data_IF_198058749072
#
_entry.id   IF_198058749072
#
_cell.length_a   1.000
_cell.length_b   1.000
_cell.length_c   1.000
_cell.angle_alpha   90.00
_cell.angle_beta   90.00
_cell.angle_gamma   90.00
#
_symmetry.space_group_name_H-M   'P 1'
#
loop_
_entity.id
_entity.type
_entity.pdbx_description
1 polymer ?
#
# COMPACT_ATOMS: atom_id res chain seq x y z
N UNK A 1 -11.96 10.57 -11.99
CA UNK A 1 -13.51 11.10 -12.00
C UNK A 1 -12.88 12.54 -12.53
N UNK A 2 -11.61 13.24 -12.66
CA UNK A 2 -11.51 14.39 -13.20
C UNK A 2 -11.58 14.21 -15.00
N UNK A 3 -11.80 12.79 -15.26
CA UNK A 3 -11.89 12.12 -16.92
C UNK A 3 -13.31 11.88 -17.62
N UNK A 4 -13.62 11.69 -18.08
CA UNK A 4 -14.93 10.55 -18.67
C UNK A 4 -14.32 9.28 -18.08
N UNK A 5 -15.16 8.53 -17.57
CA UNK A 5 -14.68 7.28 -17.04
C UNK A 5 -16.23 6.41 -17.97
N UNK A 6 -15.51 4.84 -17.72
CA UNK A 6 -16.56 3.79 -17.71
C UNK A 6 -17.91 4.00 -16.54
N UNK A 7 -18.77 2.70 -16.79
CA UNK A 7 -19.52 2.31 -16.35
C UNK A 7 -19.19 2.33 -14.43
N UNK A 8 -19.18 2.87 -13.39
CA UNK A 8 -18.61 2.43 -12.43
C UNK A 8 -18.99 1.08 -12.11
N UNK A 9 -20.29 0.53 -12.31
CA UNK A 9 -20.33 -1.02 -11.93
C UNK A 9 -19.90 -2.15 -12.97
N UNK A 10 -19.28 -1.69 -14.59
CA UNK A 10 -18.44 -2.30 -15.09
C UNK A 10 -17.08 -2.39 -14.24
N UNK A 11 -16.22 -1.29 -13.56
CA UNK A 11 -15.28 -1.21 -13.25
C UNK A 11 -14.93 -2.16 -12.04
N UNK A 12 -16.50 -2.28 -11.51
CA UNK A 12 -16.12 -2.71 -10.37
C UNK A 12 -16.39 -4.42 -10.75
N UNK A 13 -17.17 -5.07 -11.71
CA UNK A 13 -17.70 -6.47 -12.38
C UNK A 13 -15.76 -6.91 -12.61
N UNK A 14 -15.45 -5.89 -13.11
CA UNK A 14 -13.53 -6.42 -14.34
C UNK A 14 -12.34 -6.61 -12.97
N UNK A 15 -12.83 -5.60 -11.84
CA UNK A 15 -11.88 -6.23 -10.51
C UNK A 15 -12.31 -7.53 -10.09
N UNK A 16 -13.86 -7.68 -9.90
CA UNK A 16 -13.89 -8.64 -9.63
C UNK A 16 -13.86 -10.45 -10.53
N UNK A 17 -13.91 -9.93 -11.19
CA UNK A 17 -13.47 -11.02 -12.62
C UNK A 17 -12.23 -11.49 -12.61
N UNK A 18 -11.33 -9.92 -12.55
CA UNK A 18 -9.70 -10.06 -12.51
C UNK A 18 -9.03 -10.73 -11.64
N UNK A 19 -9.89 -10.22 -10.18
CA UNK A 19 -9.05 -10.07 -9.23
C UNK A 19 -9.59 -11.44 -8.20
N UNK A 20 -10.88 -11.97 -8.50
CA UNK A 20 -11.21 -12.83 -7.90
C UNK A 20 -11.81 -12.78 -6.10
N UNK A 21 -12.04 -11.42 -6.32
CA UNK A 21 -12.57 -10.29 -5.25
C UNK A 21 -13.51 -9.74 -5.13
N UNK A 22 -14.63 -9.38 -3.78
CA UNK A 22 -15.87 -9.05 -4.04
C UNK A 22 -15.73 -7.60 -3.58
N UNK A 23 -16.35 -6.87 -4.36
CA UNK A 23 -16.25 -5.36 -4.66
C UNK A 23 -17.45 -4.93 -3.58
N UNK A 24 -16.88 -4.16 -2.46
CA UNK A 24 -17.81 -3.39 -1.67
C UNK A 24 -18.13 -1.87 -2.31
N UNK A 25 -19.01 -1.02 -2.53
CA UNK A 25 -18.81 0.10 -3.06
C UNK A 25 -19.19 1.45 -1.77
N UNK A 26 -18.09 1.75 -0.96
CA UNK A 26 -18.28 3.11 0.06
C UNK A 26 -18.89 3.96 -0.85
N UNK A 27 -18.40 4.50 -1.27
CA UNK A 27 -18.65 6.02 -2.07
C UNK A 27 -18.82 5.77 -3.69
N UNK A 28 -19.93 6.64 -3.74
CA UNK A 28 -20.77 6.83 -5.45
C UNK A 28 -20.52 7.98 -6.65
N UNK A 29 -20.02 8.11 -7.16
CA UNK A 29 -19.42 9.15 -8.14
C UNK A 29 -20.95 9.96 -8.58
N UNK A 30 -20.69 10.72 -8.37
CA UNK A 30 -21.86 11.56 -8.76
C UNK A 30 -21.79 13.08 -10.45
N UNK A 31 -21.54 12.23 -11.75
CA UNK A 31 -21.33 12.62 -12.68
C UNK A 31 -19.88 12.33 -12.80
N UNK A 32 -19.17 12.11 -14.04
CA UNK A 32 -17.91 12.25 -14.00
C UNK A 32 -17.06 13.18 -15.16
N UNK A 33 -15.89 13.68 -15.35
CA UNK A 33 -14.94 14.91 -16.35
C UNK A 33 -15.69 15.82 -15.95
N UNK A 34 -16.17 16.33 -17.32
CA UNK A 34 -17.02 18.11 -16.49
C UNK A 34 -18.63 18.02 -15.99
N UNK A 35 -18.79 16.92 -15.73
CA UNK A 35 -20.22 16.86 -15.14
C UNK A 35 -19.45 16.64 -13.92
N UNK A 36 -18.50 16.19 -13.19
CA UNK A 36 -18.36 15.68 -11.78
C UNK A 36 -18.59 16.75 -11.10
N UNK A 37 -19.36 16.27 -9.92
CA UNK A 37 -20.61 17.33 -8.84
C UNK A 37 -19.67 16.60 -7.38
N UNK A 38 -19.37 15.51 -7.16
CA UNK A 38 -19.00 14.99 -6.08
C UNK A 38 -19.15 13.54 -6.26
N UNK A 39 -19.33 13.08 -4.73
CA UNK A 39 -19.33 11.68 -4.01
C UNK A 39 -20.46 11.30 -3.33
N UNK A 40 -21.45 10.00 -3.38
CA UNK A 40 -22.16 9.99 -2.32
C UNK A 40 -21.43 8.98 -1.33
N UNK A 41 -22.20 8.81 -0.07
CA UNK A 41 -20.94 8.24 0.64
C UNK A 41 -22.69 6.71 1.12
N UNK A 42 -22.28 5.76 0.54
CA UNK A 42 -23.42 4.88 1.24
C UNK A 42 -23.89 4.72 2.71
N UNK A 43 -22.73 4.60 3.59
CA UNK A 43 -23.23 4.77 5.14
C UNK A 43 -23.53 5.44 5.83
N UNK A 44 -22.97 6.53 5.55
CA UNK A 44 -23.61 7.82 6.10
C UNK A 44 -24.40 8.09 5.97
N UNK A 45 -25.42 8.23 4.45
CA UNK A 45 -25.89 8.82 3.82
C UNK A 45 -25.55 10.17 3.45
N UNK A 46 -24.78 10.96 3.21
CA UNK A 46 -23.95 12.25 3.01
C UNK A 46 -23.12 12.26 1.65
N UNK A 47 -23.80 12.91 0.93
CA UNK A 47 -23.31 13.61 -0.27
C UNK A 47 -21.92 14.65 -0.31
N UNK A 48 -21.05 14.84 -0.74
CA UNK A 48 -19.69 15.42 -0.55
C UNK A 48 -19.88 16.00 -2.14
N UNK A 49 -19.28 17.15 -2.13
CA UNK A 49 -19.94 18.35 -3.01
C UNK A 49 -18.32 18.71 -3.24
N UNK A 50 -17.87 18.86 -4.34
CA UNK A 50 -16.21 19.37 -4.54
C UNK A 50 -16.34 20.60 -5.35
N UNK A 51 -15.98 21.81 -4.67
CA UNK A 51 -15.95 23.09 -5.95
C UNK A 51 -14.52 22.98 -6.11
N UNK A 52 -14.01 23.13 -7.42
CA UNK A 52 -12.96 23.42 -8.16
C UNK A 52 -12.58 24.65 -7.76
N UNK A 53 -11.71 24.95 -7.39
CA UNK A 53 -10.36 26.22 -7.20
C UNK A 53 -9.83 26.51 -8.50
N UNK A 54 -8.80 27.85 -8.78
CA UNK A 54 -7.71 27.65 -9.94
C UNK A 54 -6.79 26.78 -9.44
N UNK A 55 -6.37 25.83 -10.72
CA UNK A 55 -5.62 25.04 -10.17
C UNK A 55 -5.55 23.42 -9.92
N UNK A 56 -7.24 23.06 -9.89
CA UNK A 56 -7.34 21.92 -9.70
C UNK A 56 -7.54 21.64 -8.12
N UNK A 57 -7.30 22.43 -7.36
CA UNK A 57 -7.28 22.65 -5.79
C UNK A 57 -8.70 22.09 -5.20
N UNK A 58 -9.24 21.34 -4.29
CA UNK A 58 -10.12 21.31 -3.18
C UNK A 58 -10.48 23.15 -2.91
N UNK A 59 -11.42 23.79 -3.17
CA UNK A 59 -11.79 25.07 -2.15
C UNK A 59 -12.28 24.85 -1.28
N UNK A 60 -13.40 23.82 -1.03
CA UNK A 60 -14.39 23.86 -0.35
C UNK A 60 -15.14 22.49 -0.41
N UNK A 61 -15.73 22.11 0.52
CA UNK A 61 -16.52 20.58 0.47
C UNK A 61 -17.77 21.06 1.28
N UNK A 62 -18.70 20.66 0.41
CA UNK A 62 -19.98 21.34 1.25
C UNK A 62 -20.54 19.55 1.67
N UNK A 63 -21.14 19.77 2.32
CA UNK A 63 -21.96 18.53 2.89
C UNK A 63 -23.82 18.08 2.75
N UNK A 64 -24.25 17.16 2.21
CA UNK A 64 -25.49 17.49 1.98
C UNK A 64 -26.45 16.18 2.50
N UNK A 65 -26.83 15.74 3.87
CA UNK A 65 -27.36 14.69 4.26
C UNK A 65 -28.59 14.27 3.33
N UNK A 66 -28.54 12.49 3.73
CA UNK A 66 -29.89 12.54 2.71
C UNK A 66 -29.98 12.16 1.71
N UNK A 67 -30.46 11.10 0.98
CA UNK A 67 -30.55 10.88 -0.78
C UNK A 67 -31.78 11.75 -1.25
N UNK A 68 -32.61 12.13 -0.44
CA UNK A 68 -34.17 12.43 -0.62
C UNK A 68 -34.17 14.08 -0.67
N UNK A 69 -33.02 14.74 -0.16
CA UNK A 69 -32.73 15.88 0.45
C UNK A 69 -32.88 16.84 -0.86
N UNK A 70 -33.82 17.51 -0.72
CA UNK A 70 -33.79 18.59 -1.89
C UNK A 70 -32.63 19.91 -2.52
N UNK A 71 -31.59 19.88 -1.02
CA UNK A 71 -30.63 20.57 -1.26
C UNK A 71 -29.68 20.01 -2.40
N UNK A 72 -30.09 18.44 -2.64
CA UNK A 72 -29.47 17.75 -3.22
C UNK A 72 -29.20 18.01 -4.80
N UNK A 73 -30.75 17.77 -4.88
CA UNK A 73 -31.01 18.74 -6.37
C UNK A 73 -30.73 19.99 -6.81
N UNK A 74 -31.01 20.62 -5.82
CA UNK A 74 -30.87 22.60 -5.80
C UNK A 74 -29.03 22.48 -6.28
N UNK A 75 -28.35 21.35 -5.72
CA UNK A 75 -27.05 21.59 -5.37
C UNK A 75 -25.94 20.56 -7.50
N UNK A 76 -26.53 19.74 -7.84
CA UNK A 76 -25.98 19.06 -8.58
C UNK A 76 -26.86 18.88 -10.03
N UNK A 77 -28.37 19.48 -9.63
CA UNK A 77 -29.43 19.26 -10.65
C UNK A 77 -30.23 18.13 -10.66
N UNK A 78 -31.27 18.46 -11.13
CA UNK A 78 -32.40 17.47 -10.95
C UNK A 78 -32.05 16.18 -11.59
N UNK A 79 -31.61 16.13 -13.11
CA UNK A 79 -31.06 15.37 -13.68
C UNK A 79 -30.25 14.17 -12.93
N UNK A 80 -29.08 14.77 -12.68
CA UNK A 80 -27.83 13.89 -11.76
C UNK A 80 -28.48 13.79 -10.79
N UNK A 81 -29.01 14.17 -9.91
CA UNK A 81 -30.02 13.42 -8.63
C UNK A 81 -30.40 12.21 -8.67
N UNK A 82 -31.27 12.50 -9.86
CA UNK A 82 -32.66 11.13 -10.27
C UNK A 82 -31.75 10.10 -10.94
N UNK A 83 -30.77 10.28 -11.48
CA UNK A 83 -29.54 9.34 -12.30
C UNK A 83 -28.81 8.42 -10.63
N UNK A 84 -28.63 9.59 -9.97
CA UNK A 84 -27.77 9.04 -8.80
C UNK A 84 -28.68 7.98 -8.00
N UNK A 85 -29.95 8.33 -7.91
CA UNK A 85 -30.89 7.47 -6.62
C UNK A 85 -31.39 6.35 -7.97
N UNK A 86 -31.68 6.62 -8.98
CA UNK A 86 -31.34 4.90 -10.06
C UNK A 86 -30.13 4.20 -9.75
N UNK A 87 -29.11 4.58 -10.12
CA UNK A 87 -27.47 4.48 -9.69
C UNK A 87 -27.71 3.32 -8.56
N UNK A 88 -27.52 4.35 -7.48
CA UNK A 88 -27.74 3.41 -6.27
C UNK A 88 -28.90 2.65 -5.81
N UNK A 89 -30.11 2.64 -6.43
CA UNK A 89 -31.17 1.24 -6.04
C UNK A 89 -30.22 0.70 -7.01
N UNK A 90 -30.13 -0.01 -8.56
CA UNK A 90 -28.94 -1.07 -8.20
C UNK A 90 -28.19 -1.60 -7.98
N UNK A 91 -27.13 -0.20 -7.49
CA UNK A 91 -25.74 -0.42 -6.24
C UNK A 91 -26.42 -1.58 -5.48
N UNK A 92 -27.40 -1.04 -4.64
CA UNK A 92 -27.90 -1.73 -3.11
C UNK A 92 -28.42 -3.20 -3.87
N UNK A 93 -28.66 -3.32 -5.10
CA UNK A 93 -29.68 -4.81 -5.21
C UNK A 93 -28.08 -5.72 -5.59
N UNK A 94 -27.26 -5.22 -6.49
CA UNK A 94 -26.17 -5.77 -7.34
C UNK A 94 -24.76 -6.09 -6.55
N UNK A 95 -24.67 -4.92 -5.77
CA UNK A 95 -23.08 -5.12 -5.02
C UNK A 95 -23.45 -5.94 -3.79
N UNK A 96 -22.30 -5.77 -3.54
CA UNK A 96 -22.20 -6.50 -2.05
C UNK A 96 -21.71 -5.69 -0.82
N UNK A 97 -22.45 -5.76 0.17
CA UNK A 97 -22.26 -4.81 1.28
C UNK A 97 -20.92 -4.83 2.15
N UNK A 98 -20.79 -3.93 2.87
CA UNK A 98 -18.89 -4.19 3.20
C UNK A 98 -19.14 -4.33 4.64
N UNK A 99 -18.59 -5.67 4.49
CA UNK A 99 -18.30 -6.19 6.04
C UNK A 99 -16.90 -5.99 6.30
N UNK A 100 -16.71 -6.07 7.52
CA UNK A 100 -15.25 -5.99 8.00
C UNK A 100 -14.53 -7.16 8.38
N UNK A 101 -15.19 -7.97 8.89
CA UNK A 101 -14.66 -9.45 8.47
C UNK A 101 -14.40 -10.15 7.70
N UNK A 102 -15.25 -9.82 6.15
CA UNK A 102 -14.80 -10.08 5.28
C UNK A 102 -13.70 -9.32 4.57
N UNK A 103 -13.70 -8.57 4.86
CA UNK A 103 -12.19 -7.37 4.30
C UNK A 103 -10.84 -8.02 5.13
N UNK A 104 -11.06 -8.33 6.84
CA UNK A 104 -9.55 -8.91 6.94
C UNK A 104 -9.56 -10.06 6.38
N UNK A 105 -10.63 -11.07 6.16
CA UNK A 105 -10.14 -12.06 5.69
C UNK A 105 -9.63 -11.83 4.20
N UNK A 106 -9.75 -10.74 3.40
CA UNK A 106 -9.62 -10.93 2.12
C UNK A 106 -10.52 -11.17 1.49
N UNK A 107 -11.90 -11.76 1.42
CA UNK A 107 -13.11 -11.94 0.63
C UNK A 107 -13.45 -10.94 0.14
N UNK A 108 -13.37 -9.81 0.49
CA UNK A 108 -14.05 -8.48 -0.06
C UNK A 108 -13.34 -7.22 0.12
N UNK A 109 -13.51 -6.28 -0.65
CA UNK A 109 -12.61 -5.11 -1.01
C UNK A 109 -13.53 -4.16 -1.12
N UNK A 110 -13.11 -2.69 -0.03
CA UNK A 110 -13.98 -1.47 -0.42
C UNK A 110 -13.43 -0.80 -1.47
N UNK A 111 -14.59 0.03 -2.18
CA UNK A 111 -13.91 0.56 -3.34
C UNK A 111 -14.48 2.00 -3.28
N UNK A 112 -13.55 3.28 -3.61
CA UNK A 112 -13.69 4.58 -3.19
C UNK A 112 -13.75 5.52 -4.73
N UNK A 113 -14.85 5.99 -5.12
CA UNK A 113 -14.56 6.86 -6.10
C UNK A 113 -14.00 8.12 -5.91
N UNK A 114 -12.99 8.37 -6.83
CA UNK A 114 -12.18 9.71 -6.18
C UNK A 114 -11.21 10.12 -7.68
N UNK A 115 -10.34 11.47 -7.19
CA UNK A 115 -9.47 11.36 -8.41
C UNK A 115 -8.20 12.00 -7.66
N UNK A 116 -7.03 11.00 -8.12
CA UNK A 116 -5.75 11.64 -7.30
C UNK A 116 -5.11 13.08 -7.74
N UNK A 117 -5.29 13.58 -8.89
CA UNK A 117 -5.06 14.44 -9.48
C UNK A 117 -5.44 15.88 -8.97
N UNK A 118 -6.68 16.00 -8.87
CA UNK A 118 -7.50 16.72 -7.73
C UNK A 118 -7.83 16.56 -6.30
N UNK A 119 -7.26 15.40 -5.95
CA UNK A 119 -7.51 15.02 -4.33
C UNK A 119 -9.31 14.86 -4.12
N UNK A 120 -9.44 14.16 -4.96
CA UNK A 120 -11.22 14.45 -4.68
C UNK A 120 -11.89 13.20 -4.00
N UNK A 121 -11.85 12.84 -2.75
CA UNK A 121 -12.50 11.57 -2.31
C UNK A 121 -11.58 10.92 -2.12
N UNK A 122 -10.53 11.24 -1.89
CA UNK A 122 -9.31 10.27 -1.42
C UNK A 122 -8.89 10.14 0.56
N UNK A 123 -9.47 11.74 0.75
CA UNK A 123 -9.74 11.83 2.21
C UNK A 123 -10.51 10.37 2.62
N UNK A 124 -11.64 9.91 2.28
CA UNK A 124 -13.19 8.77 2.59
C UNK A 124 -11.95 7.46 2.36
N UNK A 125 -11.45 7.21 1.12
CA UNK A 125 -10.20 6.54 1.48
C UNK A 125 -9.07 6.02 2.58
N UNK A 126 -8.67 7.44 2.91
CA UNK A 126 -7.41 7.19 3.80
C UNK A 126 -8.24 7.08 5.23
N UNK A 127 -9.56 7.75 5.94
CA UNK A 127 -10.49 7.34 6.37
C UNK A 127 -10.40 5.75 6.59
N UNK A 128 -11.80 5.32 5.75
CA UNK A 128 -11.10 3.90 5.84
C UNK A 128 -9.66 3.04 6.01
N UNK A 129 -9.10 3.45 5.59
CA UNK A 129 -7.77 2.40 5.74
C UNK A 129 -7.20 2.75 7.65
N UNK A 130 -7.18 4.39 7.95
CA UNK A 130 -7.41 4.19 9.43
C UNK A 130 -7.99 3.30 10.73
N UNK A 131 -9.56 3.41 9.72
CA UNK A 131 -10.68 2.76 10.22
C UNK A 131 -10.65 1.56 10.59
N UNK A 132 -10.00 0.58 9.31
CA UNK A 132 -10.41 -0.62 9.23
C UNK A 132 -8.97 -1.97 8.80
N UNK A 133 -7.77 -0.99 8.77
CA UNK A 133 -6.98 -1.38 8.00
C UNK A 133 -6.08 -2.91 9.68
N UNK A 134 -6.00 -3.71 9.42
CA UNK A 134 -5.87 -4.75 10.05
C UNK A 134 -4.68 -4.34 10.86
N UNK A 135 -3.92 -4.50 12.20
CA UNK A 135 -2.96 -4.25 12.95
C UNK A 135 -1.99 -5.24 12.03
N UNK A 136 -0.49 -4.94 12.62
CA UNK A 136 0.52 -6.32 12.09
C UNK A 136 0.31 -7.55 12.40
N UNK A 137 -0.05 -7.95 11.31
CA UNK A 137 -0.77 -9.63 11.90
C UNK A 137 0.45 -10.50 12.15
N UNK A 138 0.52 -11.76 13.52
CA UNK A 138 1.52 -12.54 13.68
C UNK A 138 2.22 -13.24 12.38
N UNK A 139 3.73 -13.66 12.51
CA UNK A 139 4.43 -14.11 11.47
C UNK A 139 4.63 -15.48 12.08
N UNK A 140 4.78 -16.56 11.25
CA UNK A 140 5.25 -17.65 11.72
C UNK A 140 7.05 -17.76 11.62
N UNK A 141 7.58 -18.51 11.56
CA UNK A 141 8.91 -19.23 11.87
C UNK A 141 8.71 -20.46 11.81
N UNK A 142 9.90 -20.82 11.87
CA UNK A 142 10.51 -22.24 11.70
C UNK A 142 10.52 -23.09 13.39
N UNK A 143 10.08 -22.30 14.28
CA UNK A 143 9.98 -22.79 15.68
C UNK A 143 8.73 -22.58 16.45
N UNK A 144 8.00 -21.20 15.97
CA UNK A 144 7.12 -20.86 16.48
C UNK A 144 6.17 -19.32 15.90
N UNK A 145 5.43 -19.01 16.21
CA UNK A 145 4.24 -17.87 15.32
C UNK A 145 4.83 -16.54 16.55
N UNK A 146 5.42 -15.53 15.92
CA UNK A 146 5.47 -14.23 16.30
C UNK A 146 4.73 -13.47 16.75
N UNK A 147 4.43 -12.78 17.60
CA UNK A 147 3.13 -11.74 17.58
C UNK A 147 3.96 -10.40 18.01
N UNK A 148 3.26 -9.02 16.86
CA UNK A 148 4.02 -7.80 16.97
C UNK A 148 3.98 -7.16 18.00
N UNK A 149 3.00 -7.58 19.34
CA UNK A 149 3.29 -7.39 20.50
C UNK A 149 4.33 -7.78 21.44
N UNK A 150 5.09 -8.51 20.68
CA UNK A 150 6.56 -8.88 21.91
C UNK A 150 6.92 -8.24 21.78
N UNK A 151 7.32 -8.41 23.21
CA UNK A 151 8.93 -7.24 23.00
C UNK A 151 9.99 -6.93 22.63
N UNK A 152 10.85 -8.44 22.69
CA UNK A 152 11.99 -8.48 21.54
C UNK A 152 11.91 -8.59 20.04
N UNK A 153 12.92 -7.73 19.77
CA UNK A 153 12.93 -7.36 17.96
C UNK A 153 13.26 -8.13 17.50
N UNK A 154 12.21 -8.90 16.51
CA UNK A 154 12.84 -9.47 15.06
C UNK A 154 11.96 -8.18 13.76
N UNK A 155 12.59 -9.31 12.81
CA UNK A 155 12.38 -8.57 11.33
C UNK A 155 13.12 -9.51 10.49
N UNK A 156 13.02 -9.57 9.15
CA UNK A 156 13.17 -10.27 8.81
C UNK A 156 13.58 -9.02 7.04
N UNK A 157 14.21 -10.03 6.41
CA UNK A 157 14.72 -8.93 4.74
C UNK A 157 13.78 -9.61 3.71
N UNK A 158 13.06 -9.06 2.85
CA UNK A 158 12.22 -9.31 2.03
C UNK A 158 12.56 -8.91 0.41
N UNK A 159 13.45 -8.16 0.84
CA UNK A 159 14.29 -7.22 -0.33
C UNK A 159 15.35 -6.83 -0.54
N UNK A 160 16.24 -6.85 -1.93
CA UNK A 160 17.53 -6.31 -1.98
C UNK A 160 17.29 -5.52 -3.11
N UNK A 161 18.05 -4.30 -2.84
CA UNK A 161 17.24 -3.35 -4.31
C UNK A 161 19.30 -2.26 -4.07
N UNK A 162 19.93 -2.72 -5.51
CA UNK A 162 21.03 -2.08 -5.30
C UNK A 162 21.06 -0.92 -6.47
N UNK A 163 21.61 0.35 -6.37
CA UNK A 163 21.81 1.28 -7.30
C UNK A 163 20.57 2.37 -7.25
N UNK A 164 19.36 2.27 -6.09
CA UNK A 164 18.13 2.76 -5.90
C UNK A 164 18.73 4.44 -6.45
N UNK A 165 19.67 5.04 -5.99
CA UNK A 165 20.10 6.11 -6.46
C UNK A 165 21.47 6.20 -7.83
N UNK A 166 20.92 6.67 -8.97
CA UNK A 166 22.25 6.35 -9.67
C UNK A 166 23.36 7.28 -9.44
N UNK A 167 23.37 8.03 -8.14
CA UNK A 167 25.03 8.46 -7.70
C UNK A 167 25.60 7.95 -6.89
N UNK A 168 24.86 7.10 -6.31
CA UNK A 168 25.39 6.17 -4.95
C UNK A 168 24.84 4.67 -5.10
N UNK A 169 26.26 3.86 -5.60
CA UNK A 169 26.23 2.36 -5.69
C UNK A 169 26.48 1.42 -4.08
N UNK A 170 25.10 1.67 -3.27
CA UNK A 170 24.73 1.16 -2.39
C UNK A 170 23.58 0.06 -2.63
N UNK A 171 23.36 -0.84 -1.63
CA UNK A 171 22.64 -1.86 -1.32
C UNK A 171 21.79 -1.95 -0.22
N UNK A 172 20.65 -1.56 -0.31
CA UNK A 172 19.73 -1.97 0.74
C UNK A 172 18.73 -3.03 0.60
N UNK A 173 19.00 -3.40 2.27
CA UNK A 173 18.22 -4.64 2.41
C UNK A 173 16.92 -4.15 2.90
N UNK A 174 15.82 -4.30 2.39
CA UNK A 174 14.94 -3.86 3.02
C UNK A 174 13.92 -4.61 4.06
N UNK A 175 13.88 -4.47 5.46
CA UNK A 175 13.81 -5.45 6.56
C UNK A 175 12.09 -4.72 6.99
N UNK A 176 11.28 -6.32 7.38
CA UNK A 176 10.01 -5.61 8.00
C UNK A 176 10.17 -6.41 9.05
N UNK A 177 9.90 -5.11 10.16
CA UNK A 177 9.91 -5.23 11.37
C UNK A 177 8.61 -5.89 11.72
N UNK A 178 8.67 -6.70 12.47
CA UNK A 178 7.80 -7.83 13.14
C UNK A 178 7.33 -8.06 14.38
N UNK A 179 8.47 -7.52 15.44
CA UNK A 179 8.22 -7.30 16.93
C UNK A 179 9.02 -6.45 17.83
N UNK A 180 8.73 -6.39 18.73
CA UNK A 180 10.33 -5.19 19.53
C UNK A 180 9.81 -3.91 19.05
N UNK A 181 10.76 -3.08 18.93
CA UNK A 181 11.32 -1.98 19.00
C UNK A 181 12.70 -1.63 18.60
N UNK A 182 12.82 -1.27 16.95
CA UNK A 182 14.23 -0.99 16.58
C UNK A 182 14.66 0.17 17.10
N UNK A 183 15.65 0.58 17.72
CA UNK A 183 16.05 1.64 17.97
C UNK A 183 17.98 1.88 17.36
N UNK A 184 18.29 3.28 17.24
CA UNK A 184 19.52 3.25 15.86
C UNK A 184 21.22 2.45 17.08
N UNK A 185 21.52 1.67 16.21
CA UNK A 185 22.60 1.57 17.13
C UNK A 185 22.68 0.02 18.18
N UNK A 186 21.41 -0.45 17.76
CA UNK A 186 21.01 -1.83 18.62
C UNK A 186 21.39 -3.31 17.73
N UNK A 187 22.15 -4.20 18.70
CA UNK A 187 22.57 -4.90 18.15
C UNK A 187 21.68 -6.16 18.40
N UNK A 188 21.55 -7.10 16.98
CA UNK A 188 21.17 -7.43 16.25
C UNK A 188 21.78 -9.40 16.42
N UNK A 189 21.12 -10.24 16.31
CA UNK A 189 21.54 -11.50 15.69
C UNK A 189 20.98 -11.68 14.76
N UNK A 190 21.84 -11.77 13.54
CA UNK A 190 21.65 -12.47 11.83
C UNK A 190 21.60 -13.51 11.98
N UNK A 191 20.45 -14.49 12.10
CA UNK A 191 20.17 -15.90 12.47
C UNK A 191 21.07 -16.68 11.55
N UNK A 192 21.00 -16.50 10.09
CA UNK A 192 21.31 -17.39 9.18
C UNK A 192 22.91 -17.40 9.42
N UNK A 193 23.73 -16.21 9.59
CA UNK A 193 25.24 -16.75 9.45
C UNK A 193 25.49 -16.79 11.55
N UNK A 194 24.56 -16.56 12.26
CA UNK A 194 24.97 -17.27 13.72
C UNK A 194 25.96 -15.99 14.50
N UNK A 195 25.81 -14.62 13.36
CA UNK A 195 26.70 -13.30 14.60
C UNK A 195 25.64 -12.30 14.54
N UNK A 196 26.31 -11.73 15.47
CA UNK A 196 25.85 -10.64 16.45
C UNK A 196 26.56 -9.37 15.35
N UNK A 197 25.39 -8.56 15.18
CA UNK A 197 25.44 -7.64 13.77
C UNK A 197 25.07 -5.86 14.95
N UNK A 198 25.86 -5.25 14.29
CA UNK A 198 25.40 -3.74 15.13
C UNK A 198 24.72 -3.21 13.92
N UNK A 199 23.41 -2.49 13.81
CA UNK A 199 22.69 -1.89 13.09
C UNK A 199 23.38 -0.44 13.32
N UNK A 200 24.13 0.08 13.44
CA UNK A 200 24.38 1.39 13.23
C UNK A 200 23.44 2.50 12.52
N UNK A 201 22.87 2.19 11.58
CA UNK A 201 21.72 3.19 10.99
C UNK A 201 20.80 2.86 9.91
N UNK A 202 19.40 3.01 10.26
CA UNK A 202 18.69 2.36 9.44
C UNK A 202 18.05 3.41 8.74
N UNK A 203 17.28 3.32 7.01
CA UNK A 203 16.66 3.95 6.27
C UNK A 203 15.31 4.10 6.24
N UNK A 204 14.64 4.95 6.21
CA UNK A 204 13.04 4.86 5.83
C UNK A 204 13.32 5.66 4.19
N UNK A 205 12.40 4.72 3.34
CA UNK A 205 11.41 6.04 2.23
C UNK A 205 9.93 6.79 2.10
N UNK A 206 10.25 7.91 1.50
CA UNK A 206 9.34 8.60 1.58
C UNK A 206 9.05 9.09 0.09
N UNK A 207 8.34 8.75 -0.71
CA UNK A 207 8.37 8.65 -2.11
C UNK A 207 10.21 8.65 -2.82
N UNK A 208 10.51 9.76 -3.21
CA UNK A 208 11.78 9.62 -3.48
C UNK A 208 13.27 9.66 -2.84
N UNK A 209 12.51 10.30 -1.03
CA UNK A 209 13.49 10.77 -0.19
C UNK A 209 13.60 10.21 0.83
N UNK A 210 15.19 10.31 1.05
CA UNK A 210 15.32 9.15 2.21
C UNK A 210 16.10 9.70 3.67
N UNK A 211 15.56 8.94 4.72
CA UNK A 211 15.88 9.83 5.92
C UNK A 211 16.56 8.57 6.69
N UNK A 212 16.85 9.18 7.72
CA UNK A 212 17.83 8.44 8.98
C UNK A 212 16.28 7.65 9.93
N UNK A 213 16.26 6.79 10.39
CA UNK A 213 15.13 6.06 11.41
C UNK A 213 15.80 5.85 12.56
N UNK A 214 15.47 6.58 13.69
CA UNK A 214 16.18 6.37 15.28
C UNK A 214 15.54 5.01 15.78
N UNK A 215 13.87 5.04 15.59
CA UNK A 215 13.17 4.29 16.08
C UNK A 215 12.45 3.33 15.22
N UNK A 216 11.97 2.35 14.86
CA UNK A 216 10.73 1.54 14.06
C UNK A 216 9.71 0.44 14.88
N UNK A 217 8.92 0.56 14.86
CA UNK A 217 8.08 -0.13 15.07
C UNK A 217 7.60 -1.74 14.36
N UNK A 218 6.63 -2.84 14.60
CA UNK A 218 6.15 -3.60 14.43
C UNK A 218 5.12 -3.49 12.86
N UNK A 219 5.77 -3.80 11.56
CA UNK A 219 4.77 -3.18 11.04
C UNK A 219 5.49 -2.43 9.85
N UNK A 220 6.35 -2.03 10.30
CA UNK A 220 7.30 -0.79 9.46
C UNK A 220 8.79 -1.29 8.70
N UNK A 221 8.89 -1.04 7.70
CA UNK A 221 10.06 -1.00 6.48
C UNK A 221 11.04 -0.56 6.72
N UNK A 222 12.33 -0.74 7.46
CA UNK A 222 13.43 -0.23 7.74
C UNK A 222 14.76 -0.64 6.54
N UNK A 223 15.23 0.31 5.98
CA UNK A 223 16.74 -0.40 5.09
C UNK A 223 17.62 -0.13 5.52
N UNK A 224 18.56 -1.60 5.70
CA UNK A 224 19.42 -1.86 6.25
C UNK A 224 20.79 -1.56 4.89
N UNK A 225 21.71 -0.93 5.15
CA UNK A 225 23.19 -0.61 4.36
C UNK A 225 23.71 -2.83 4.31
N UNK A 226 23.45 -2.86 3.04
CA UNK A 226 24.07 -3.84 2.71
C UNK A 226 25.25 -3.96 1.92
N UNK A 227 26.33 -4.37 2.93
CA UNK A 227 27.71 -4.71 2.49
C UNK A 227 28.02 -6.04 1.54
N UNK A 228 26.99 -6.73 1.27
CA UNK A 228 26.92 -7.98 0.83
C UNK A 228 26.90 -9.30 1.58
N UNK A 229 27.00 -9.35 2.71
CA UNK A 229 26.56 -9.84 3.72
C UNK A 229 25.08 -10.46 3.91
N UNK A 230 23.97 -9.77 3.83
CA UNK A 230 22.99 -10.02 3.78
C UNK A 230 22.08 -10.21 3.00
N UNK A 231 20.89 -11.47 3.13
CA UNK A 231 20.46 -12.11 1.90
C UNK A 231 18.61 -11.95 2.14
N UNK A 232 17.74 -12.05 0.93
CA UNK A 232 16.92 -12.34 1.22
C UNK A 232 16.47 -13.49 1.88
N UNK A 233 15.43 -13.37 3.16
CA UNK A 233 14.84 -14.11 4.06
C UNK A 233 15.88 -14.39 5.32
N UNK A 234 16.76 -13.41 5.10
CA UNK A 234 17.78 -13.10 6.67
C UNK A 234 16.85 -12.99 7.62
N UNK A 235 16.70 -13.21 8.84
CA UNK A 235 16.29 -12.69 10.16
C UNK A 235 17.03 -12.03 11.24
N UNK A 236 16.71 -11.31 11.84
CA UNK A 236 17.50 -10.32 12.33
C UNK A 236 16.68 -10.57 13.98
N UNK A 237 17.13 -11.02 15.25
CA UNK A 237 16.63 -11.12 16.06
C UNK A 237 17.45 -10.29 17.48
N UNK A 238 16.63 -10.43 18.97
CA UNK A 238 17.39 -10.28 19.75
C UNK A 238 17.71 -11.74 20.35
N UNK A 239 18.80 -12.32 19.88
CA UNK A 239 19.33 -13.35 20.50
C UNK A 239 18.50 -14.95 20.09
N UNK A 240 17.33 -14.72 19.93
CA UNK A 240 16.30 -15.95 19.32
C UNK A 240 17.08 -16.41 18.01
N UNK A 241 17.40 -17.70 18.28
CA UNK A 241 17.68 -18.79 16.83
C UNK A 241 16.01 -19.41 16.08
N UNK A 242 15.61 -18.34 15.70
CA UNK A 242 14.68 -18.72 14.73
C UNK A 242 14.70 -18.14 13.11
N UNK A 243 14.01 -18.63 12.41
CA UNK A 243 13.75 -18.28 10.77
C UNK A 243 12.07 -17.92 10.37
N UNK A 244 11.88 -16.49 10.28
CA UNK A 244 10.75 -16.14 9.61
C UNK A 244 10.33 -17.29 7.97
N UNK A 245 9.09 -17.90 8.42
CA UNK A 245 8.91 -18.16 6.67
C UNK A 245 8.08 -18.12 6.21
N UNK A 246 7.62 -18.36 4.72
CA UNK A 246 6.91 -17.37 3.99
C UNK A 246 7.21 -16.71 2.57
N UNK A 247 8.05 -16.71 2.84
CA UNK A 247 8.78 -15.31 2.17
C UNK A 247 8.84 -16.37 0.03
N UNK A 248 7.78 -15.62 -0.49
CA UNK A 248 8.41 -16.34 -1.73
C UNK A 248 9.27 -16.43 -1.83
N UNK A 249 9.78 -17.57 -3.14
CA UNK A 249 11.27 -17.39 -3.65
C UNK A 249 10.53 -17.78 -4.97
N UNK A 250 10.68 -16.85 -6.25
CA UNK A 250 10.37 -17.70 -7.27
C UNK A 250 11.60 -17.55 -8.09
N UNK A 251 11.32 -18.85 -8.83
CA UNK A 251 12.37 -19.41 -9.70
C UNK A 251 12.54 -18.11 -11.34
N UNK A 252 13.91 -18.18 -11.28
CA UNK A 252 13.74 -17.47 -13.13
C UNK A 252 13.65 -18.02 -13.70
N UNK A 253 12.55 -17.17 -14.49
CA UNK A 253 11.03 -17.30 -15.40
C UNK A 253 12.65 -16.85 -16.97
N UNK A 254 12.74 -15.41 -16.91
CA UNK A 254 13.23 -14.71 -18.08
C UNK A 254 14.79 -14.85 -17.81
N UNK A 255 15.67 -15.29 -18.85
CA UNK A 255 17.36 -15.53 -19.47
C UNK A 255 17.35 -14.48 -20.18
N UNK A 256 18.67 -13.89 -19.44
CA UNK A 256 19.47 -13.34 -21.04
C UNK A 256 20.42 -12.81 -20.60
N UNK A 257 20.84 -13.21 -22.08
CA UNK A 257 22.75 -13.33 -22.03
C UNK A 257 23.32 -11.55 -21.96
N UNK A 258 24.47 -11.11 -21.67
CA UNK A 258 25.06 -10.19 -21.42
C UNK A 258 26.42 -10.71 -22.21
N UNK A 259 26.93 -9.75 -23.43
CA UNK A 259 28.05 -9.75 -24.31
C UNK A 259 28.65 -8.57 -23.85
N UNK A 260 30.04 -8.54 -23.23
CA UNK A 260 30.82 -7.70 -23.27
C UNK A 260 31.14 -7.17 -24.45
N UNK A 261 31.05 -5.44 -24.52
CA UNK A 261 31.49 -4.80 -25.63
C UNK A 261 33.19 -4.76 -25.69
N UNK A 262 33.53 -4.56 -24.30
CA UNK A 262 35.00 -4.01 -24.34
C UNK A 262 35.65 -4.98 -23.36
N UNK A 263 36.50 -5.86 -23.69
CA UNK A 263 37.15 -6.82 -22.80
C UNK A 263 37.83 -6.43 -21.80
N UNK A 264 38.05 -5.30 -21.61
CA UNK A 264 38.73 -4.62 -20.71
C UNK A 264 37.84 -4.42 -19.16
N UNK A 265 36.51 -4.29 -19.50
CA UNK A 265 35.56 -4.21 -18.37
C UNK A 265 34.85 -5.48 -18.03
N UNK A 266 35.74 -6.59 -18.01
CA UNK A 266 34.85 -7.86 -17.84
C UNK A 266 35.23 -7.62 -16.43
N UNK A 267 35.89 -7.06 -15.67
CA UNK A 267 35.92 -6.89 -13.79
C UNK A 267 34.93 -6.14 -13.25
N UNK A 268 34.45 -5.30 -14.21
CA UNK A 268 33.78 -4.42 -13.94
C UNK A 268 31.87 -5.07 -14.19
N UNK A 269 31.91 -5.52 -14.98
CA UNK A 269 30.64 -6.49 -15.49
C UNK A 269 30.65 -7.44 -14.07
N UNK A 270 31.47 -8.69 -14.16
CA UNK A 270 31.23 -9.57 -13.22
C UNK A 270 31.08 -8.77 -11.22
N UNK A 271 31.73 -8.16 -11.59
CA UNK A 271 31.49 -7.04 -10.31
C UNK A 271 30.12 -6.42 -9.93
N UNK A 272 29.57 -5.73 -11.07
CA UNK A 272 27.77 -5.48 -11.40
C UNK A 272 26.94 -6.31 -10.94
N UNK A 273 27.32 -7.51 -11.91
CA UNK A 273 26.85 -9.11 -11.58
C UNK A 273 26.32 -9.51 -9.96
N UNK A 274 27.22 -9.38 -9.53
CA UNK A 274 27.20 -10.06 -8.24
C UNK A 274 26.34 -8.64 -7.49
N UNK A 275 26.02 -7.47 -7.98
CA UNK A 275 25.86 -6.53 -7.27
C UNK A 275 24.15 -6.27 -7.29
N UNK A 276 23.48 -7.33 -9.07
CA UNK A 276 22.50 -7.14 -8.88
C UNK A 276 21.92 -8.76 -8.20
#
# INVERSE_FOLDING_TARGET
LDRDIRDPMELMDEVENELKIACAPITWPIGCGKLFKGVYHLYKDETYLYQTGKGHTIQEVRIVKGLDNPELDAAVGEELAAQLRDELELVKGASHEFDRELFLSGDITPVFFGTALGNFGVDHMLDGLVEWAPQPMPRKTDTREVEAKEEKFSGFVFKIQANMDPKHRDRVAFMRVVSGKYEKGMKLRQVRIGKDVVISDALTFMAGDRSHVEEAYPGDIIGLHNHGTIQIGDTFTQGEMMKFTGIPNFAPELFRRIRLRDPLKQKQLLKGLVQL
#
